data_IF_688735811913
#
_entry.id   IF_688735811913
#
_cell.length_a   1.000
_cell.length_b   1.000
_cell.length_c   1.000
_cell.angle_alpha   90.00
_cell.angle_beta   90.00
_cell.angle_gamma   90.00
#
_symmetry.space_group_name_H-M   'P 1'
#
loop_
_entity.id
_entity.type
_entity.pdbx_description
1 polymer ?
#
# COMPACT_ATOMS: atom_id res chain seq x y z
N UNK A 1 22.54 41.02 31.73
CA UNK A 1 21.96 42.06 30.64
C UNK A 1 21.29 41.80 28.72
N UNK A 2 22.10 41.12 28.35
CA UNK A 2 21.57 40.65 27.18
C UNK A 2 20.39 39.75 27.26
N UNK A 3 20.42 38.89 28.10
CA UNK A 3 19.80 37.30 28.52
C UNK A 3 17.68 37.77 29.07
N UNK A 4 18.20 38.89 29.20
CA UNK A 4 16.30 39.13 29.81
C UNK A 4 16.06 39.76 28.44
N UNK A 5 16.44 40.45 27.62
CA UNK A 5 15.66 41.54 26.87
C UNK A 5 15.54 40.36 25.55
N UNK A 6 16.09 39.02 25.57
CA UNK A 6 15.86 37.64 24.36
C UNK A 6 14.68 37.47 24.80
N UNK A 7 14.52 36.95 26.26
CA UNK A 7 13.31 36.86 26.60
C UNK A 7 12.60 37.20 26.87
N UNK A 8 12.29 38.75 27.11
CA UNK A 8 10.97 39.11 26.91
C UNK A 8 10.62 39.73 24.98
N UNK A 9 11.56 39.72 24.21
CA UNK A 9 11.34 39.59 23.14
C UNK A 9 10.24 38.09 22.91
N UNK A 10 11.17 37.07 22.99
CA UNK A 10 10.58 36.06 23.01
C UNK A 10 9.27 35.81 23.44
N UNK A 11 8.74 36.49 24.50
CA UNK A 11 7.55 36.71 24.81
C UNK A 11 6.30 37.25 24.23
N UNK A 12 6.57 38.43 23.95
CA UNK A 12 6.41 39.04 23.20
C UNK A 12 5.46 38.26 21.82
N UNK A 13 6.66 37.67 21.29
CA UNK A 13 6.43 36.95 19.80
C UNK A 13 5.42 35.74 20.23
N UNK A 14 5.78 35.12 21.12
CA UNK A 14 4.12 34.49 22.01
C UNK A 14 3.68 34.54 21.85
N UNK A 15 3.20 35.76 22.52
CA UNK A 15 2.17 36.87 22.96
C UNK A 15 1.33 36.82 21.35
N UNK A 16 2.08 37.56 20.73
CA UNK A 16 1.28 37.94 19.73
C UNK A 16 0.98 36.38 18.37
N UNK A 17 1.87 35.78 18.42
CA UNK A 17 1.44 34.28 18.04
C UNK A 17 0.35 33.69 18.35
N UNK A 18 -0.19 33.56 19.98
CA UNK A 18 -1.21 32.68 20.22
C UNK A 18 -1.99 33.88 19.79
N UNK A 19 -2.60 35.07 19.27
CA UNK A 19 -3.50 35.75 18.79
C UNK A 19 -3.45 35.52 17.61
N UNK A 20 -3.02 35.38 16.43
CA UNK A 20 -2.86 35.03 15.29
C UNK A 20 -3.32 33.53 15.22
N UNK A 21 -3.02 32.77 16.27
CA UNK A 21 -3.56 31.49 16.00
C UNK A 21 -5.16 31.25 16.76
N UNK A 22 -5.13 31.63 17.85
CA UNK A 22 -6.75 31.67 18.00
C UNK A 22 -7.61 32.89 17.00
N UNK A 23 -7.05 33.80 16.19
CA UNK A 23 -7.85 34.28 15.09
C UNK A 23 -7.72 33.25 14.07
N UNK A 24 -6.75 32.03 13.93
CA UNK A 24 -7.26 31.20 13.04
C UNK A 24 -8.39 29.83 13.23
N UNK A 25 -8.04 29.50 14.28
CA UNK A 25 -8.93 28.62 15.17
C UNK A 25 -10.26 29.28 14.84
N UNK A 26 -10.60 30.24 15.35
CA UNK A 26 -11.98 30.84 15.45
C UNK A 26 -12.38 30.97 13.62
N UNK A 27 -11.50 31.62 12.87
CA UNK A 27 -11.92 31.30 11.30
C UNK A 27 -12.12 30.51 10.71
N UNK A 28 -11.61 29.18 11.07
CA UNK A 28 -11.61 27.77 10.75
C UNK A 28 -13.36 27.45 11.45
N UNK A 29 -12.87 27.57 12.83
CA UNK A 29 -14.50 26.91 12.96
C UNK A 29 -15.86 27.42 12.90
N UNK A 30 -16.19 28.93 12.17
CA UNK A 30 -16.76 29.58 11.50
C UNK A 30 -16.86 29.11 10.11
N UNK A 31 -16.44 28.57 9.47
CA UNK A 31 -16.51 28.21 8.04
C UNK A 31 -16.96 27.08 7.91
N UNK A 32 -17.99 26.91 7.01
CA UNK A 32 -18.74 25.33 6.89
C UNK A 32 -17.74 24.82 6.08
N UNK A 33 -18.26 23.13 6.54
CA UNK A 33 -17.33 21.86 6.26
C UNK A 33 -17.14 21.75 4.97
N UNK A 34 -18.20 22.06 3.95
CA UNK A 34 -18.38 21.99 2.64
C UNK A 34 -17.04 23.27 1.52
N UNK A 35 -17.07 24.19 2.50
CA UNK A 35 -15.87 25.34 2.30
C UNK A 35 -14.86 24.95 2.76
N UNK A 36 -13.98 24.50 3.81
CA UNK A 36 -13.10 23.55 4.12
C UNK A 36 -12.77 22.26 3.32
N UNK A 37 -13.13 21.61 2.81
CA UNK A 37 -12.75 20.72 2.00
C UNK A 37 -13.10 20.77 0.23
N UNK A 38 -12.95 21.98 -0.12
CA UNK A 38 -13.33 22.64 -1.48
C UNK A 38 -11.87 23.48 -1.97
N UNK A 39 -11.73 22.22 -2.75
CA UNK A 39 -10.40 22.15 -4.04
C UNK A 39 -10.69 23.23 -4.14
N UNK A 40 -11.87 24.47 -4.50
CA UNK A 40 -11.31 25.82 -5.22
C UNK A 40 -10.86 26.34 -4.25
N UNK A 41 -10.30 26.52 -3.15
CA UNK A 41 -10.02 27.08 -1.94
C UNK A 41 -8.45 26.49 -1.45
N UNK A 42 -8.06 25.47 -1.87
CA UNK A 42 -6.58 24.88 -2.05
C UNK A 42 -5.67 25.17 -2.34
N UNK A 43 -4.57 25.84 -1.71
CA UNK A 43 -3.23 25.98 -2.09
C UNK A 43 -2.31 24.92 -1.79
N UNK A 44 -2.06 24.77 -2.82
CA UNK A 44 -0.70 23.50 -2.03
C UNK A 44 1.13 23.65 -2.20
N UNK A 45 1.22 23.64 -1.25
CA UNK A 45 2.92 24.11 -1.51
C UNK A 45 4.01 23.11 -1.00
N UNK A 46 4.98 22.62 -2.45
CA UNK A 46 5.77 21.64 -2.12
C UNK A 46 6.98 22.24 -1.76
N UNK A 47 7.63 21.65 -0.37
CA UNK A 47 8.47 22.40 -0.67
C UNK A 47 9.65 20.95 -0.96
N UNK A 48 10.15 21.48 -1.71
CA UNK A 48 11.53 20.61 -2.65
C UNK A 48 13.29 21.30 -1.80
N UNK A 49 13.60 20.56 -0.83
CA UNK A 49 15.15 21.06 -0.57
C UNK A 49 15.89 20.81 -1.50
N UNK A 50 16.40 21.89 -2.05
CA UNK A 50 17.58 22.03 -2.70
C UNK A 50 18.88 21.81 -2.03
N UNK A 51 19.62 20.83 -2.78
CA UNK A 51 21.02 20.66 -2.67
C UNK A 51 21.64 21.40 -2.98
N UNK A 52 22.51 22.76 -2.18
CA UNK A 52 23.44 22.98 -2.41
C UNK A 52 25.01 22.89 -1.94
N UNK A 53 25.78 23.18 -2.91
CA UNK A 53 27.34 23.01 -2.68
C UNK A 53 27.83 23.46 -1.57
N UNK A 54 27.27 24.30 -0.73
CA UNK A 54 27.50 25.29 -0.02
C UNK A 54 26.23 25.63 1.23
N UNK A 55 27.03 25.62 2.63
CA UNK A 55 25.94 26.00 3.34
C UNK A 55 25.43 27.28 3.42
N UNK A 56 26.35 28.43 3.20
CA UNK A 56 25.24 29.80 3.04
C UNK A 56 24.58 29.83 1.80
N UNK A 57 24.65 28.89 1.04
CA UNK A 57 23.52 28.48 -0.44
C UNK A 57 22.19 27.96 -0.59
N UNK A 58 22.41 27.30 1.32
CA UNK A 58 20.64 26.86 1.54
C UNK A 58 19.67 27.66 1.87
N UNK A 59 19.83 28.96 2.22
CA UNK A 59 19.54 30.29 2.71
C UNK A 59 18.57 30.78 2.03
N UNK A 60 18.93 30.91 0.53
CA UNK A 60 18.74 31.60 -0.55
C UNK A 60 17.38 31.30 -1.56
N UNK A 61 17.20 30.18 -1.04
CA UNK A 61 15.97 29.71 -2.62
C UNK A 61 14.74 29.10 -2.62
N UNK A 62 14.11 29.78 -1.90
CA UNK A 62 12.89 29.59 -2.07
C UNK A 62 12.22 30.56 -3.34
N UNK A 63 12.14 29.25 -4.24
CA UNK A 63 11.48 29.70 -5.80
C UNK A 63 10.03 29.24 -5.95
N UNK A 64 9.31 30.06 -6.53
CA UNK A 64 7.83 29.57 -6.73
C UNK A 64 7.66 29.24 -8.21
N UNK A 65 7.48 28.36 -8.30
CA UNK A 65 7.45 28.20 -9.64
C UNK A 65 5.98 27.91 -10.43
N UNK A 66 5.33 28.88 -10.37
CA UNK A 66 4.26 28.55 -11.63
C UNK A 66 4.00 27.41 -12.40
N UNK A 67 3.18 26.46 -12.21
CA UNK A 67 3.54 25.12 -13.04
C UNK A 67 3.13 25.17 -14.66
N UNK A 68 1.98 26.38 -14.72
CA UNK A 68 1.23 26.58 -15.95
C UNK A 68 2.55 26.99 -17.09
N UNK A 69 3.74 27.79 -16.11
CA UNK A 69 5.07 28.78 -17.22
C UNK A 69 6.11 27.55 -16.99
N UNK A 70 6.38 26.48 -16.66
CA UNK A 70 7.43 25.52 -16.03
C UNK A 70 8.10 24.96 -17.38
N UNK A 71 9.70 24.77 -17.42
CA UNK A 71 10.02 24.21 -18.68
C UNK A 71 9.74 22.91 -18.54
N UNK A 72 9.80 21.63 -19.58
CA UNK A 72 9.83 20.44 -19.68
C UNK A 72 10.57 19.96 -18.73
N UNK A 73 11.94 20.09 -18.59
CA UNK A 73 13.10 19.60 -17.93
C UNK A 73 13.14 20.01 -16.70
N UNK A 74 12.28 21.25 -15.79
CA UNK A 74 12.03 21.45 -14.35
C UNK A 74 10.85 20.73 -13.72
N UNK A 75 9.58 20.27 -14.94
CA UNK A 75 8.68 19.54 -14.63
C UNK A 75 8.99 17.79 -14.29
N UNK A 76 10.20 17.71 -15.18
CA UNK A 76 10.69 16.64 -15.39
C UNK A 76 11.50 16.14 -13.90
N UNK A 77 11.91 16.70 -13.36
CA UNK A 77 13.11 16.75 -12.37
C UNK A 77 11.92 16.99 -11.27
N UNK A 78 10.62 17.64 -10.71
CA UNK A 78 9.64 17.81 -9.97
C UNK A 78 8.68 16.46 -9.97
N UNK A 79 8.38 15.79 -10.96
CA UNK A 79 7.84 14.23 -11.01
C UNK A 79 8.67 13.15 -10.61
N UNK A 80 10.31 13.44 -10.71
CA UNK A 80 11.23 12.51 -10.09
C UNK A 80 11.63 12.86 -8.53
N UNK A 81 11.27 13.76 -7.86
CA UNK A 81 10.62 14.40 -6.63
C UNK A 81 9.83 13.92 -6.29
N UNK A 82 8.34 13.80 -6.75
CA UNK A 82 7.60 12.98 -6.19
C UNK A 82 7.21 11.85 -6.49
N UNK A 83 7.93 10.98 -7.01
CA UNK A 83 8.31 9.63 -7.54
C UNK A 83 8.80 9.13 -6.03
N UNK A 84 9.87 9.68 -5.79
CA UNK A 84 10.71 9.84 -4.51
C UNK A 84 9.68 9.61 -3.45
N UNK A 85 8.53 10.67 -2.77
CA UNK A 85 7.69 11.10 -1.73
C UNK A 85 6.29 10.06 -2.36
N UNK A 86 6.05 9.44 -3.31
CA UNK A 86 5.08 8.44 -3.52
C UNK A 86 5.35 7.40 -2.13
N UNK A 87 4.59 7.26 -0.90
CA UNK A 87 4.33 6.68 0.03
C UNK A 87 5.47 5.53 -0.19
N UNK A 88 6.54 5.16 0.48
CA UNK A 88 6.97 3.58 0.52
C UNK A 88 6.05 2.56 1.21
N UNK A 89 4.79 2.23 0.27
CA UNK A 89 4.22 0.92 1.27
C UNK A 89 4.91 0.69 1.75
N UNK A 90 4.97 0.26 3.26
CA UNK A 90 5.57 -0.71 4.34
C UNK A 90 5.57 -2.18 3.50
N UNK A 91 6.06 -2.87 2.88
CA UNK A 91 5.48 -3.89 2.21
C UNK A 91 4.91 -5.04 3.38
N UNK A 92 3.63 -4.90 3.48
CA UNK A 92 3.37 -6.13 4.53
C UNK A 92 3.26 -7.56 3.72
N UNK A 93 4.15 -8.11 4.30
CA UNK A 93 4.25 -9.68 4.14
C UNK A 93 3.61 -10.32 3.04
N UNK A 94 2.11 -10.02 4.06
CA UNK A 94 0.95 -10.66 3.29
C UNK A 94 0.20 -10.31 2.84
N UNK A 95 0.59 -8.59 2.33
CA UNK A 95 -0.78 -8.31 1.47
C UNK A 95 -1.17 -8.98 0.53
N UNK A 96 -2.58 -8.97 0.00
CA UNK A 96 -3.67 -9.73 -0.61
C UNK A 96 -3.12 -11.31 -0.84
N UNK A 97 -2.43 -12.57 -0.09
CA UNK A 97 -2.34 -13.36 0.15
C UNK A 97 -3.63 -14.12 1.27
N UNK A 98 -3.97 -15.43 0.69
CA UNK A 98 -5.08 -15.94 0.98
C UNK A 98 -4.60 -17.10 1.63
N UNK A 99 -5.28 -17.73 2.78
CA UNK A 99 -4.70 -19.01 3.50
C UNK A 99 -5.56 -19.91 2.62
N UNK A 100 -4.71 -21.18 3.59
CA UNK A 100 -5.62 -22.47 2.40
C UNK A 100 -7.43 -22.28 2.75
N UNK A 101 -7.67 -22.52 3.71
CA UNK A 101 -8.70 -22.29 4.21
C UNK A 101 -9.69 -21.27 3.64
N UNK A 102 -9.26 -19.68 3.49
CA UNK A 102 -9.98 -18.63 2.67
C UNK A 102 -10.17 -19.17 0.90
N UNK A 103 -9.17 -20.13 0.40
CA UNK A 103 -9.35 -20.53 -1.21
C UNK A 103 -10.23 -21.59 -0.99
N UNK A 104 -10.22 -22.32 -0.03
CA UNK A 104 -11.43 -23.23 -0.04
C UNK A 104 -13.10 -22.31 -0.04
N UNK A 105 -12.61 -21.43 0.77
CA UNK A 105 -14.26 -20.55 0.67
C UNK A 105 -14.53 -20.25 -0.23
N UNK A 106 -13.54 -19.63 -1.04
CA UNK A 106 -13.73 -19.12 -2.21
C UNK A 106 -14.07 -20.01 -3.78
N UNK A 107 -13.69 -21.09 -3.37
CA UNK A 107 -14.07 -21.66 -4.81
C UNK A 107 -15.15 -22.45 -4.50
N UNK A 108 -15.89 -22.50 -2.87
CA UNK A 108 -16.94 -23.02 -2.76
C UNK A 108 -18.09 -22.22 -2.98
N UNK A 109 -17.71 -20.77 -3.47
CA UNK A 109 -18.86 -19.84 -4.46
C UNK A 109 -18.49 -19.89 -5.32
N UNK A 110 -17.47 -20.04 -6.06
CA UNK A 110 -17.27 -19.98 -7.03
C UNK A 110 -17.46 -21.48 -8.32
N UNK A 111 -17.37 -22.66 -7.18
CA UNK A 111 -17.85 -24.10 -8.11
C UNK A 111 -19.33 -24.20 -7.61
N UNK A 112 -19.75 -25.05 -8.65
CA UNK A 112 -21.06 -26.17 -8.29
C UNK A 112 -20.88 -27.30 -8.03
N UNK A 113 -19.37 -27.29 -8.04
CA UNK A 113 -19.07 -28.89 -6.81
C UNK A 113 -18.81 -28.54 -5.68
N UNK A 114 -18.79 -29.94 -5.15
CA UNK A 114 -17.88 -29.96 -3.42
C UNK A 114 -16.78 -29.58 -3.25
N UNK A 115 -16.47 -28.53 -3.02
CA UNK A 115 -15.00 -28.62 -2.60
C UNK A 115 -14.47 -28.58 -0.94
N UNK A 116 -13.96 -28.91 -0.61
CA UNK A 116 -12.94 -29.23 0.47
C UNK A 116 -11.76 -29.25 0.64
N UNK A 117 -11.18 -29.21 2.27
CA UNK A 117 -9.86 -28.81 2.22
C UNK A 117 -8.85 -29.83 1.56
N UNK A 118 -9.33 -31.36 1.28
CA UNK A 118 -9.05 -32.50 0.83
C UNK A 118 -8.69 -31.74 -0.86
N UNK A 119 -9.82 -31.26 -1.59
CA UNK A 119 -9.62 -31.03 -2.68
C UNK A 119 -8.75 -30.23 -2.93
N UNK A 120 -8.56 -28.95 -2.27
CA UNK A 120 -7.32 -28.27 -2.07
C UNK A 120 -5.75 -28.88 -2.32
N UNK A 121 -6.14 -29.58 -1.13
CA UNK A 121 -4.80 -30.78 -1.10
C UNK A 121 -4.37 -31.34 -1.71
N UNK A 122 -5.28 -31.94 -3.06
CA UNK A 122 -4.93 -32.90 -4.21
C UNK A 122 -4.37 -31.70 -5.25
N UNK A 123 -4.86 -30.62 -5.44
CA UNK A 123 -4.99 -29.81 -6.63
C UNK A 123 -3.54 -29.32 -6.62
N UNK A 124 -2.86 -28.61 -5.25
CA UNK A 124 -1.18 -28.75 -5.19
C UNK A 124 -0.37 -29.02 -5.63
N UNK A 125 -0.81 -30.38 -4.35
CA UNK A 125 0.32 -31.75 -5.02
C UNK A 125 0.02 -32.13 -6.44
N UNK A 126 -1.20 -31.74 -7.39
CA UNK A 126 -1.33 -31.85 -8.71
C UNK A 126 -0.34 -31.06 -9.71
N UNK A 127 -0.88 -29.84 -9.17
CA UNK A 127 0.18 -28.47 -10.12
C UNK A 127 1.86 -28.41 -9.70
N UNK A 128 1.71 -28.78 -8.27
CA UNK A 128 3.46 -29.12 -7.79
C UNK A 128 3.29 -27.71 -7.67
N UNK A 129 2.81 -27.11 -7.33
CA UNK A 129 2.66 -25.38 -6.93
C UNK A 129 3.21 -24.99 -5.50
N UNK A 130 4.12 -26.10 -4.67
CA UNK A 130 4.59 -26.01 -3.57
C UNK A 130 5.10 -27.45 -2.58
N UNK A 131 6.23 -27.53 -2.57
CA UNK A 131 6.58 -28.93 -1.44
C UNK A 131 5.64 -29.01 -0.82
N UNK A 132 6.08 -30.35 -0.34
CA UNK A 132 4.80 -30.89 1.07
C UNK A 132 5.52 -29.82 2.38
N UNK A 133 4.21 -30.29 3.39
CA UNK A 133 4.46 -29.81 4.62
C UNK A 133 5.53 -30.57 5.06
N UNK A 134 6.78 -29.79 5.75
CA UNK A 134 7.70 -30.30 6.32
C UNK A 134 9.10 -30.87 5.36
N UNK A 135 9.02 -30.10 4.30
CA UNK A 135 9.41 -30.33 3.12
C UNK A 135 11.45 -29.52 3.21
N UNK A 136 12.38 -30.06 3.12
CA UNK A 136 13.61 -29.22 4.21
C UNK A 136 14.32 -28.25 3.13
N UNK A 137 12.94 -27.50 2.02
CA UNK A 137 13.66 -26.51 1.43
C UNK A 137 12.12 -26.57 1.43
N UNK A 138 11.46 -25.38 2.17
CA UNK A 138 9.69 -25.27 2.23
C UNK A 138 9.60 -23.90 0.91
N UNK A 139 10.87 -22.98 0.92
CA UNK A 139 10.83 -21.91 0.07
C UNK A 139 10.55 -21.97 -1.58
N UNK A 140 10.64 -23.77 -1.96
CA UNK A 140 10.87 -23.90 -2.94
C UNK A 140 9.14 -24.19 -3.58
N UNK A 141 8.58 -22.97 -3.78
CA UNK A 141 7.10 -22.85 -4.16
C UNK A 141 7.49 -21.78 -5.31
N UNK A 142 6.29 -22.14 -6.64
CA UNK A 142 5.73 -21.07 -7.53
C UNK A 142 5.30 -20.07 -7.08
N UNK A 143 6.03 -19.01 -6.83
CA UNK A 143 5.66 -17.77 -6.43
C UNK A 143 4.18 -17.10 -7.20
N UNK A 144 3.90 -17.66 -8.34
CA UNK A 144 2.81 -17.05 -8.68
C UNK A 144 1.64 -17.39 -8.22
N UNK A 145 1.60 -18.50 -7.40
CA UNK A 145 0.40 -19.36 -7.19
C UNK A 145 0.77 -19.43 -5.25
N UNK A 146 1.59 -19.43 -5.01
CA UNK A 146 2.22 -19.92 -3.42
C UNK A 146 3.31 -18.96 -3.05
N UNK A 147 3.08 -18.87 -1.59
CA UNK A 147 4.58 -18.11 -1.22
C UNK A 147 4.36 -18.95 -0.10
N UNK A 148 5.76 -19.04 0.75
CA UNK A 148 6.10 -19.80 2.20
C UNK A 148 6.17 -19.07 3.06
N UNK A 149 5.37 -18.66 3.77
CA UNK A 149 5.50 -17.91 5.05
C UNK A 149 5.95 -18.35 6.24
N UNK A 150 7.07 -17.61 6.51
CA UNK A 150 8.36 -18.31 7.20
C UNK A 150 8.34 -17.65 8.87
N UNK A 151 7.23 -17.15 8.57
CA UNK A 151 6.88 -16.33 10.41
C UNK A 151 5.60 -17.52 10.96
N UNK A 152 5.11 -17.91 10.00
CA UNK A 152 3.89 -18.96 10.28
C UNK A 152 4.27 -20.67 10.24
N UNK A 153 5.06 -20.34 9.33
CA UNK A 153 5.77 -21.73 8.60
C UNK A 153 4.76 -22.56 8.21
N UNK A 154 3.92 -22.07 7.39
CA UNK A 154 2.96 -22.45 6.71
C UNK A 154 3.05 -21.55 5.12
N UNK A 155 2.51 -22.20 4.25
CA UNK A 155 2.08 -21.11 2.85
C UNK A 155 0.99 -21.20 2.71
N UNK A 156 0.59 -19.39 2.00
CA UNK A 156 -0.35 -18.59 1.75
C UNK A 156 -0.24 -19.13 0.29
N UNK A 157 -1.68 -18.57 -0.40
CA UNK A 157 -1.71 -18.33 -1.68
C UNK A 157 -2.32 -16.99 -2.31
N UNK A 158 -1.94 -17.09 -3.62
CA UNK A 158 -2.48 -15.63 -4.76
C UNK A 158 -3.82 -15.60 -4.99
N UNK A 159 -3.97 -14.46 -5.21
CA UNK A 159 -5.41 -14.85 -6.40
C UNK A 159 -5.68 -15.58 -7.56
N UNK A 160 -4.43 -15.26 -8.32
CA UNK A 160 -3.82 -15.94 -9.52
C UNK A 160 -4.50 -17.30 -9.25
N UNK A 161 -4.29 -17.98 -8.10
CA UNK A 161 -3.68 -19.53 -7.57
C UNK A 161 -5.68 -19.63 -7.73
N UNK A 162 -6.49 -18.82 -7.23
CA UNK A 162 -8.12 -19.54 -6.89
C UNK A 162 -8.60 -19.14 -8.25
N UNK A 163 -8.12 -17.87 -8.92
CA UNK A 163 -8.72 -18.34 -10.55
C UNK A 163 -8.61 -19.37 -11.53
N UNK A 164 -7.09 -19.60 -11.32
CA UNK A 164 -6.62 -21.21 -12.07
C UNK A 164 -7.25 -22.19 -11.54
N UNK A 165 -7.78 -22.51 -10.07
CA UNK A 165 -8.84 -22.90 -9.80
C UNK A 165 -10.23 -23.53 -9.99
N UNK A 166 -10.55 -22.12 -10.29
CA UNK A 166 -11.88 -21.79 -10.62
C UNK A 166 -12.41 -22.35 -11.98
N UNK A 167 -10.98 -22.19 -12.69
CA UNK A 167 -11.41 -22.62 -14.28
C UNK A 167 -10.49 -24.12 -14.89
N UNK A 168 -9.77 -24.42 -14.00
CA UNK A 168 -9.43 -25.92 -14.17
C UNK A 168 -10.56 -26.82 -13.43
N UNK A 169 -11.26 -26.37 -12.20
CA UNK A 169 -11.68 -27.27 -11.31
C UNK A 169 -13.55 -27.23 -11.91
N UNK A 170 -13.79 -26.29 -12.58
CA UNK A 170 -14.77 -26.58 -13.25
C UNK A 170 -14.95 -26.85 -14.64
N UNK A 171 -14.31 -27.87 -15.46
CA UNK A 171 -14.63 -28.77 -15.95
C UNK A 171 -14.36 -30.53 -15.28
N UNK A 172 -15.46 -31.12 -15.08
CA UNK A 172 -15.50 -32.58 -14.85
C UNK A 172 -14.29 -33.71 -14.70
N UNK A 173 -13.91 -33.39 -15.95
CA UNK A 173 -12.99 -34.29 -15.91
C UNK A 173 -11.17 -33.91 -15.29
N UNK A 174 -11.25 -33.14 -15.49
CA UNK A 174 -10.27 -32.03 -14.90
C UNK A 174 -10.35 -31.90 -13.35
N UNK A 175 -11.25 -31.72 -12.67
CA UNK A 175 -11.84 -32.11 -11.40
C UNK A 175 -11.72 -33.75 -10.98
N UNK A 176 -11.78 -34.72 -11.66
CA UNK A 176 -11.67 -35.86 -11.33
C UNK A 176 -10.55 -36.51 -11.30
N UNK A 177 -9.58 -36.04 -12.48
CA UNK A 177 -8.05 -36.23 -12.69
C UNK A 177 -7.12 -35.37 -11.17
N UNK A 178 -7.61 -34.32 -11.07
CA UNK A 178 -6.96 -33.57 -9.75
C UNK A 178 -7.06 -34.41 -8.19
N UNK A 179 -8.66 -34.69 -8.42
CA UNK A 179 -9.04 -35.11 -6.82
C UNK A 179 -9.06 -36.48 -6.51
N UNK A 180 -9.00 -37.43 -7.75
CA UNK A 180 -9.46 -38.86 -7.65
C UNK A 180 -10.85 -39.41 -7.61
N UNK A 181 -11.67 -38.01 -7.58
CA UNK A 181 -13.10 -38.35 -7.20
C UNK A 181 -13.79 -38.20 -7.97
N UNK A 182 -15.01 -38.81 -8.63
CA UNK A 182 -15.85 -38.10 -9.33
C UNK A 182 -16.84 -36.52 -8.56
N UNK A 183 -17.36 -35.27 -9.42
CA UNK A 183 -17.52 -33.98 -8.90
C UNK A 183 -18.88 -34.54 -8.66
N UNK A 184 -19.25 -33.83 -7.02
CA UNK A 184 -19.86 -34.04 -6.78
C UNK A 184 -20.98 -32.37 -6.42
N UNK A 185 -21.92 -32.33 -7.40
CA UNK A 185 -22.61 -31.19 -7.24
C UNK A 185 -23.46 -30.54 -5.62
N UNK A 186 -23.03 -29.35 -5.23
CA UNK A 186 -22.98 -28.93 -4.41
C UNK A 186 -24.46 -28.87 -3.99
#
# INVERSE_FOLDING_TARGET
MPDEKSKATKLALLSASKGVTDYIEKFRTALPPTTLSSMKYSFSVFLVPRVANRASAADVVVQFIRVDEASPEELSRLEKLNILIREKQVPIANLGLFKATDVVKALKLLLLYRVSMSTHTCAWRHFKVRPASFAGAPEKTDGRYSVYDSVHGDYVYTQAWIDKLATELADAGTFQAVTGLAPVSR
#
